data_IF_600506786702
#
_entry.id   IF_600506786702
#
_cell.length_a   1.000
_cell.length_b   1.000
_cell.length_c   1.000
_cell.angle_alpha   90.00
_cell.angle_beta   90.00
_cell.angle_gamma   90.00
#
_symmetry.space_group_name_H-M   'P 1'
#
loop_
_entity.id
_entity.type
_entity.pdbx_description
1 polymer ?
#
# COMPACT_ATOMS: atom_id res chain seq x y z
N UNK A 1 8.14 25.20 15.00
CA UNK A 1 7.12 24.11 14.54
C UNK A 1 8.10 23.41 13.20
N UNK A 2 8.94 22.54 13.90
CA UNK A 2 9.66 21.98 12.82
C UNK A 2 8.93 20.20 12.99
N UNK A 3 7.97 20.60 11.36
CA UNK A 3 7.37 19.14 11.56
C UNK A 3 8.58 18.17 10.39
N UNK A 4 8.58 17.01 11.40
CA UNK A 4 9.04 15.98 10.73
C UNK A 4 8.57 14.97 9.90
N UNK A 5 9.17 14.85 8.32
CA UNK A 5 9.05 14.20 7.28
C UNK A 5 9.94 12.96 7.01
N UNK A 6 10.10 12.09 6.75
CA UNK A 6 10.54 11.31 6.34
C UNK A 6 10.41 10.51 5.01
N UNK A 7 11.01 10.03 3.83
CA UNK A 7 10.74 9.21 2.62
C UNK A 7 11.69 8.03 2.35
N UNK A 8 10.92 6.59 1.96
CA UNK A 8 11.05 5.60 1.78
C UNK A 8 11.43 5.45 0.63
N UNK A 9 12.42 4.54 0.38
CA UNK A 9 12.88 4.18 -1.07
C UNK A 9 12.35 2.63 -1.15
N UNK A 10 11.80 2.10 -1.95
CA UNK A 10 11.56 0.77 -2.01
C UNK A 10 12.20 0.15 -3.20
N UNK A 11 13.14 -1.54 -1.98
CA UNK A 11 13.67 -2.40 -2.98
C UNK A 11 13.42 -3.21 -3.15
N UNK A 12 12.66 -3.96 -4.29
CA UNK A 12 11.46 -4.82 -5.07
C UNK A 12 12.54 -6.08 -5.14
N UNK A 13 13.60 -5.69 -5.13
CA UNK A 13 14.23 -7.24 -4.95
C UNK A 13 15.21 -7.83 -3.76
N UNK A 14 15.17 -6.94 -2.73
CA UNK A 14 15.40 -7.46 -1.61
C UNK A 14 14.21 -7.35 -0.86
N UNK A 15 12.80 -7.18 -0.63
CA UNK A 15 11.60 -6.77 0.06
C UNK A 15 11.60 -5.96 1.40
N UNK A 16 12.86 -4.56 1.02
CA UNK A 16 13.13 -3.54 2.00
C UNK A 16 12.76 -2.23 1.67
N UNK A 17 12.49 -1.42 2.31
CA UNK A 17 12.73 0.12 2.46
C UNK A 17 14.09 0.56 2.77
N UNK A 18 14.36 1.05 1.94
CA UNK A 18 16.11 1.99 2.26
C UNK A 18 15.38 3.87 2.65
N UNK A 19 15.79 4.16 3.92
CA UNK A 19 15.77 5.68 3.86
C UNK A 19 16.88 6.87 3.62
N UNK A 20 16.60 7.71 2.41
CA UNK A 20 17.78 8.34 2.43
C UNK A 20 17.68 9.70 2.87
N UNK A 21 18.53 10.20 3.45
CA UNK A 21 18.65 11.52 4.43
C UNK A 21 18.94 12.47 3.23
N UNK A 22 18.53 13.51 2.67
CA UNK A 22 19.34 14.08 1.77
C UNK A 22 18.89 15.61 3.12
N UNK A 23 20.46 16.39 3.07
CA UNK A 23 20.44 17.55 4.54
C UNK A 23 19.37 18.48 3.98
N UNK A 24 18.64 18.84 5.28
CA UNK A 24 17.98 20.14 5.51
C UNK A 24 16.88 20.59 4.66
N UNK A 25 16.40 20.26 2.78
CA UNK A 25 15.48 20.47 2.08
C UNK A 25 15.33 19.61 1.48
N UNK A 26 14.49 18.57 2.26
CA UNK A 26 14.02 17.10 1.69
C UNK A 26 13.31 17.77 -0.07
N UNK A 27 12.80 16.73 -0.61
CA UNK A 27 12.49 17.14 -2.22
C UNK A 27 10.84 17.36 -2.06
N UNK A 28 9.86 18.35 -1.75
CA UNK A 28 8.76 18.56 -2.04
C UNK A 28 7.97 18.21 -3.03
N UNK A 29 7.83 17.17 -2.70
CA UNK A 29 6.67 15.56 -4.17
C UNK A 29 6.99 14.52 -3.88
N UNK A 30 7.81 13.84 -3.07
CA UNK A 30 7.67 12.95 -2.91
C UNK A 30 6.55 12.34 -1.65
N UNK A 31 5.75 13.33 -0.81
CA UNK A 31 5.00 12.71 0.05
C UNK A 31 3.89 11.71 -0.27
N UNK A 32 3.08 11.88 -1.24
CA UNK A 32 2.28 10.60 -1.71
C UNK A 32 2.74 9.51 -2.32
N UNK A 33 3.48 9.61 -2.52
CA UNK A 33 4.24 7.97 -3.25
C UNK A 33 4.79 7.17 -1.77
N UNK A 34 5.85 8.60 -0.60
CA UNK A 34 5.83 7.71 0.21
C UNK A 34 4.57 7.08 1.19
N UNK A 35 2.79 7.72 1.38
CA UNK A 35 2.39 7.38 2.20
C UNK A 35 1.93 6.40 1.36
N UNK A 36 1.68 6.15 0.13
CA UNK A 36 1.45 4.99 -0.51
C UNK A 36 2.12 3.94 -0.65
N UNK A 37 3.65 4.16 -0.32
CA UNK A 37 4.16 2.82 -0.03
C UNK A 37 4.05 2.33 1.23
N UNK A 38 4.02 3.04 2.37
CA UNK A 38 3.70 3.21 3.44
C UNK A 38 2.27 2.20 3.45
N UNK A 39 1.05 2.63 3.12
CA UNK A 39 -0.38 2.52 3.20
C UNK A 39 -0.28 1.03 2.71
N UNK A 40 0.35 0.78 1.70
CA UNK A 40 0.21 -0.39 0.72
C UNK A 40 1.41 -1.80 0.83
N UNK A 41 2.60 -1.77 1.83
CA UNK A 41 3.71 -2.10 2.13
C UNK A 41 3.46 -2.82 3.53
N UNK A 42 2.94 -1.64 4.43
CA UNK A 42 2.31 -2.17 5.76
C UNK A 42 1.24 -2.95 6.25
N UNK A 43 1.71 -4.30 7.29
CA UNK A 43 0.47 -4.91 7.40
C UNK A 43 -0.73 -4.05 8.29
N UNK A 44 -2.09 -3.97 7.33
CA UNK A 44 -3.04 -3.94 8.49
C UNK A 44 -3.81 -5.09 9.35
N UNK A 45 -4.27 -4.73 10.41
CA UNK A 45 -4.85 -5.96 11.03
C UNK A 45 -6.28 -6.62 10.28
N UNK A 46 -6.07 -7.94 10.03
CA UNK A 46 -7.39 -8.56 9.57
C UNK A 46 -8.72 -8.36 10.74
N UNK A 47 -9.68 -8.18 9.58
CA UNK A 47 -10.83 -8.37 10.38
C UNK A 47 -11.38 -9.54 10.98
N UNK A 48 -12.40 -9.65 11.61
CA UNK A 48 -13.08 -10.66 12.40
C UNK A 48 -13.37 -11.66 11.54
N UNK A 49 -13.69 -11.04 10.43
CA UNK A 49 -14.07 -12.04 9.33
C UNK A 49 -13.30 -12.53 8.40
N UNK A 50 -12.07 -12.25 8.55
CA UNK A 50 -10.82 -12.66 7.49
C UNK A 50 -10.50 -14.20 8.48
N UNK A 51 -10.04 -15.16 6.91
CA UNK A 51 -9.46 -15.83 6.99
C UNK A 51 -7.77 -15.69 7.27
N UNK A 52 -6.68 -16.06 8.12
CA UNK A 52 -5.32 -15.88 8.50
C UNK A 52 -4.72 -17.19 8.01
N UNK A 53 -4.03 -16.94 6.54
CA UNK A 53 -3.67 -18.05 5.33
C UNK A 53 -2.78 -18.86 6.27
N UNK A 54 -1.98 -18.49 7.20
CA UNK A 54 -1.09 -19.60 7.67
C UNK A 54 -1.28 -20.41 8.81
N UNK A 55 -2.88 -20.66 9.05
CA UNK A 55 -3.35 -21.17 10.04
C UNK A 55 -3.10 -20.51 11.71
N UNK A 56 -3.10 -19.59 11.81
CA UNK A 56 -2.22 -19.04 13.04
C UNK A 56 -3.74 -17.66 13.45
N UNK A 57 -3.46 -18.11 14.82
CA UNK A 57 -4.75 -17.08 15.30
C UNK A 57 -3.82 -15.22 15.14
N UNK A 58 -3.03 -15.15 14.57
CA UNK A 58 -1.86 -13.62 14.56
C UNK A 58 -3.25 -12.90 13.58
N UNK A 59 -3.44 -11.35 13.75
CA UNK A 59 -4.16 -10.64 12.59
C UNK A 59 -3.52 -9.76 12.10
N UNK A 60 -1.80 -10.17 12.91
CA UNK A 60 -1.37 -8.84 12.12
C UNK A 60 -1.59 -7.14 12.02
N UNK A 61 -0.66 -6.37 11.82
CA UNK A 61 -1.39 -5.10 11.75
C UNK A 61 -0.31 -3.96 12.82
N UNK A 62 -0.58 -3.14 12.20
CA UNK A 62 0.55 -2.12 12.53
C UNK A 62 0.83 -1.57 14.13
N UNK A 63 1.91 -1.30 14.70
CA UNK A 63 1.88 -0.91 16.45
C UNK A 63 1.29 0.80 16.28
N UNK A 64 1.43 1.29 15.37
CA UNK A 64 0.62 2.44 15.24
C UNK A 64 -0.96 2.44 15.11
N UNK A 65 -1.51 1.83 14.98
CA UNK A 65 -2.94 1.85 14.74
C UNK A 65 -3.58 2.19 16.29
N UNK A 66 -2.82 2.04 17.61
CA UNK A 66 -3.72 2.23 18.48
C UNK A 66 -3.66 3.80 18.83
N UNK A 67 -2.69 4.78 17.96
CA UNK A 67 -2.25 6.30 17.97
C UNK A 67 -2.48 6.71 16.91
N UNK A 68 -2.70 6.39 15.91
CA UNK A 68 -3.19 6.90 14.41
C UNK A 68 -4.41 7.65 14.50
N UNK A 69 -4.84 8.06 13.62
CA UNK A 69 -6.16 8.33 13.08
C UNK A 69 -7.06 7.74 13.01
N UNK A 70 -6.35 6.66 12.39
CA UNK A 70 -7.01 5.35 11.92
C UNK A 70 -6.09 4.67 11.06
N UNK A 71 -6.16 3.16 10.87
CA UNK A 71 -5.49 1.98 10.67
C UNK A 71 -4.96 2.01 9.03
N UNK A 72 -3.46 1.58 9.48
CA UNK A 72 -2.48 2.13 8.09
C UNK A 72 -2.04 0.73 7.53
N UNK A 73 -2.08 0.65 6.51
CA UNK A 73 -1.24 -0.75 6.25
C UNK A 73 -2.78 -1.08 5.02
N UNK A 74 -2.15 -2.26 4.41
CA UNK A 74 -2.73 -3.48 3.38
C UNK A 74 -3.39 -5.25 3.49
N UNK A 75 -4.08 -5.55 3.83
CA UNK A 75 -4.85 -6.37 3.82
C UNK A 75 -4.24 -7.38 2.82
N UNK A 76 -3.13 -6.88 1.88
CA UNK A 76 -3.26 -7.69 0.98
C UNK A 76 -2.44 -8.78 1.11
N UNK A 77 -1.81 -8.83 1.93
CA UNK A 77 -1.17 -10.31 2.99
C UNK A 77 -1.72 -11.62 3.01
N UNK A 78 -3.58 -11.43 3.21
CA UNK A 78 -3.81 -12.23 3.63
C UNK A 78 -4.08 -12.86 2.18
N UNK A 79 -4.26 -12.61 0.88
CA UNK A 79 -4.22 -13.14 0.04
C UNK A 79 -3.08 -13.79 -0.68
N UNK A 80 -2.07 -13.44 -0.16
CA UNK A 80 -0.64 -13.49 -1.29
C UNK A 80 -0.54 -14.76 -1.82
N UNK A 81 -0.89 -15.59 -1.19
CA UNK A 81 -0.80 -17.58 -1.63
C UNK A 81 -1.64 -17.88 -2.42
N UNK A 82 -3.05 -17.05 -2.34
CA UNK A 82 -4.14 -17.96 -3.24
C UNK A 82 -4.08 -17.73 -4.75
N UNK A 83 -4.47 -18.71 -5.38
CA UNK A 83 -4.83 -19.12 -6.87
C UNK A 83 -4.94 -17.20 -7.85
N UNK A 84 -4.47 -17.44 -8.55
CA UNK A 84 -4.09 -16.37 -9.57
C UNK A 84 -6.30 -16.24 -10.52
N UNK A 85 -7.03 -15.63 -9.97
CA UNK A 85 -8.43 -15.69 -10.29
C UNK A 85 -8.44 -14.46 -10.51
N UNK A 86 -9.99 -13.87 -11.08
CA UNK A 86 -10.57 -12.81 -10.78
C UNK A 86 -11.16 -12.37 -9.72
N UNK A 87 -11.47 -13.07 -8.82
CA UNK A 87 -11.86 -13.21 -7.33
C UNK A 87 -10.87 -12.54 -6.69
N UNK A 88 -9.33 -13.29 -6.34
CA UNK A 88 -8.40 -12.39 -6.08
C UNK A 88 -7.83 -11.23 -6.27
N UNK A 89 -7.89 -10.87 -8.09
CA UNK A 89 -7.71 -9.73 -8.59
C UNK A 89 -8.55 -8.41 -7.84
N UNK A 90 -10.15 -9.29 -7.46
CA UNK A 90 -10.86 -7.83 -7.27
C UNK A 90 -10.70 -7.91 -5.69
N UNK A 91 -10.44 -8.65 -4.58
CA UNK A 91 -9.61 -8.75 -3.32
C UNK A 91 -8.78 -7.53 -3.01
N UNK A 92 -7.60 -7.69 -4.53
CA UNK A 92 -6.37 -6.86 -4.02
C UNK A 92 -6.92 -5.45 -4.40
N UNK A 93 -7.71 -5.12 -5.37
CA UNK A 93 -8.02 -3.88 -5.48
C UNK A 93 -8.68 -3.40 -4.72
N UNK A 94 -9.66 -4.12 -3.82
CA UNK A 94 -10.50 -3.98 -2.88
C UNK A 94 -9.75 -3.86 -1.51
N UNK A 95 -8.48 -3.84 -0.92
CA UNK A 95 -7.25 -3.67 -0.07
C UNK A 95 -6.59 -2.79 -0.34
N UNK A 96 -6.60 -2.50 -1.42
CA UNK A 96 -5.33 -1.04 -1.98
C UNK A 96 -6.65 0.06 -1.75
N UNK A 97 -7.16 -0.52 -1.96
CA UNK A 97 -8.55 1.08 -2.18
C UNK A 97 -8.62 1.45 -0.67
N UNK A 98 -9.02 0.02 0.53
CA UNK A 98 -8.90 0.21 1.73
C UNK A 98 -7.78 1.21 2.27
N UNK A 99 -6.65 0.61 2.11
CA UNK A 99 -5.69 1.30 2.81
C UNK A 99 -5.10 2.32 2.00
N UNK A 100 -5.62 2.90 1.14
CA UNK A 100 -4.74 4.27 0.57
C UNK A 100 -6.36 5.55 1.05
N UNK A 101 -7.46 5.05 1.12
CA UNK A 101 -8.74 5.56 1.77
C UNK A 101 -8.48 7.01 2.24
N UNK A 102 -7.73 6.74 3.42
CA UNK A 102 -7.23 7.74 4.28
C UNK A 102 -6.59 9.22 3.79
N UNK A 103 -6.05 9.11 2.71
CA UNK A 103 -5.67 9.66 1.84
C UNK A 103 -6.48 10.86 1.35
N UNK A 104 -7.48 9.67 0.41
CA UNK A 104 -8.73 11.11 0.27
C UNK A 104 -9.46 11.90 1.37
N UNK A 105 -9.95 11.08 2.72
CA UNK A 105 -10.69 11.72 3.62
C UNK A 105 -9.57 12.68 3.78
N UNK A 106 -8.59 12.43 4.11
CA UNK A 106 -7.75 13.57 5.07
C UNK A 106 -7.37 15.04 3.62
N UNK A 107 -7.70 14.57 2.96
CA UNK A 107 -7.54 15.33 1.70
C UNK A 107 -6.30 15.87 1.30
N UNK A 108 -5.23 14.48 1.32
CA UNK A 108 -3.74 14.68 1.15
C UNK A 108 -4.14 14.69 -0.75
N UNK A 109 -4.58 13.51 -1.22
CA UNK A 109 -4.85 13.74 -2.61
C UNK A 109 -6.62 14.19 -2.79
N UNK A 110 -7.26 14.06 -4.09
CA UNK A 110 -8.39 14.17 -4.26
C UNK A 110 -9.41 13.25 -4.66
N UNK A 111 -8.59 12.02 -5.58
CA UNK A 111 -9.24 11.40 -5.96
C UNK A 111 -7.61 10.14 -6.48
N UNK A 112 -8.07 8.91 -6.56
CA UNK A 112 -7.18 7.50 -7.56
C UNK A 112 -7.97 7.33 -8.46
N UNK A 113 -7.21 6.86 -9.81
CA UNK A 113 -7.49 5.43 -10.49
C UNK A 113 -6.99 5.01 -10.36
N UNK A 114 -7.03 3.48 -10.23
CA UNK A 114 -6.73 2.39 -9.76
C UNK A 114 -7.17 1.11 -10.56
N UNK A 115 -5.66 0.45 -11.41
CA UNK A 115 -5.87 -0.80 -12.46
C UNK A 115 -4.99 -1.94 -11.37
N UNK A 116 -5.82 -3.14 -11.43
CA UNK A 116 -5.27 -4.71 -11.13
C UNK A 116 -5.23 -5.08 -11.53
N UNK A 117 -3.98 -5.80 -12.10
CA UNK A 117 -3.76 -7.02 -12.94
C UNK A 117 -3.11 -8.28 -12.90
N UNK A 118 -3.30 -8.98 -13.40
CA UNK A 118 -1.56 -10.41 -13.27
C UNK A 118 -1.07 -9.48 -14.70
N UNK A 119 0.20 -9.03 -14.06
CA UNK A 119 1.45 -8.74 -15.18
C UNK A 119 1.97 -10.03 -16.38
N UNK A 120 2.24 -10.96 -15.60
CA UNK A 120 2.27 -12.42 -15.77
C UNK A 120 2.18 -13.27 -14.45
N UNK A 121 2.39 -14.53 -15.15
CA UNK A 121 2.43 -15.64 -14.09
C UNK A 121 2.97 -15.04 -12.68
N UNK A 122 2.57 -15.31 -11.70
CA UNK A 122 2.91 -15.11 -10.17
C UNK A 122 3.67 -13.54 -9.93
N UNK A 123 3.10 -12.48 -10.67
CA UNK A 123 3.09 -11.72 -10.44
C UNK A 123 1.80 -10.43 -10.46
N UNK A 124 1.35 -9.95 -9.15
CA UNK A 124 0.12 -9.09 -9.27
C UNK A 124 1.08 -7.86 -9.54
N UNK A 125 -0.07 -6.79 -10.39
CA UNK A 125 0.47 -5.24 -10.41
C UNK A 125 -0.45 -4.52 -10.16
N UNK A 126 -0.53 -3.47 -9.90
CA UNK A 126 -1.23 -1.91 -9.30
C UNK A 126 -0.66 -0.86 -9.95
N UNK A 127 -1.28 -0.37 -10.79
CA UNK A 127 -1.10 1.11 -11.48
C UNK A 127 -1.76 2.12 -10.56
N UNK A 128 -1.68 3.09 -9.72
CA UNK A 128 -2.54 3.62 -9.47
C UNK A 128 -1.85 5.50 -9.74
N UNK A 129 -2.73 6.17 -10.09
CA UNK A 129 -2.48 7.46 -10.40
C UNK A 129 -2.80 8.57 -8.96
N UNK A 130 -2.69 9.35 -8.53
CA UNK A 130 -3.32 10.35 -7.84
C UNK A 130 -3.08 11.54 -8.03
N UNK A 131 -4.26 12.11 -8.14
CA UNK A 131 -4.86 13.50 -8.44
C UNK A 131 -4.94 14.23 -7.19
N UNK A 132 -3.95 15.66 -6.97
CA UNK A 132 -4.20 16.18 -6.15
C UNK A 132 -5.28 17.45 -6.00
N UNK A 133 -5.38 17.97 -4.83
CA UNK A 133 -6.31 19.30 -4.88
C UNK A 133 -5.71 20.67 -5.61
N UNK A 134 -4.38 20.24 -5.91
CA UNK A 134 -4.10 21.60 -6.93
C UNK A 134 -4.24 21.28 -8.75
N UNK A 135 -4.85 20.00 -8.83
CA UNK A 135 -4.48 19.26 -10.55
C UNK A 135 -3.10 18.79 -10.27
N UNK A 136 -2.13 18.48 -9.69
CA UNK A 136 -1.27 18.02 -9.87
C UNK A 136 -1.28 16.36 -10.09
N UNK A 137 -0.66 15.70 -10.85
CA UNK A 137 -0.58 14.51 -11.06
C UNK A 137 0.47 13.49 -10.83
N UNK A 138 0.07 12.53 -9.52
CA UNK A 138 1.40 11.41 -9.50
C UNK A 138 0.88 10.31 -9.54
N UNK A 139 1.84 9.64 -10.83
CA UNK A 139 1.60 8.21 -11.58
C UNK A 139 2.64 7.57 -10.66
N UNK A 140 2.08 6.28 -10.00
CA UNK A 140 2.31 5.22 -9.32
C UNK A 140 2.39 3.52 -10.23
N UNK A 141 3.25 2.83 -9.90
CA UNK A 141 3.61 1.31 -10.54
C UNK A 141 3.65 0.51 -9.07
N UNK A 142 3.00 -0.27 -8.74
CA UNK A 142 3.77 -1.17 -7.53
C UNK A 142 3.11 -2.75 -8.11
N UNK A 143 4.32 -3.88 -7.77
CA UNK A 143 3.95 -5.26 -7.85
C UNK A 143 4.32 -6.34 -6.77
N UNK A 144 3.38 -6.60 -6.79
CA UNK A 144 3.92 -8.21 -5.95
C UNK A 144 4.39 -9.36 -6.24
N UNK A 145 5.59 -10.28 -5.86
CA UNK A 145 5.65 -11.48 -6.03
C UNK A 145 4.69 -12.18 -5.53
N UNK A 146 4.26 -13.37 -6.91
CA UNK A 146 2.85 -14.27 -6.24
C UNK A 146 3.12 -15.33 -6.49
N UNK A 147 2.95 -16.23 -4.96
CA UNK A 147 3.36 -17.49 -5.12
C UNK A 147 1.86 -18.49 -5.32
N UNK A 148 0.94 -18.24 -5.30
CA UNK A 148 -0.40 -18.74 -5.74
C UNK A 148 0.15 -18.73 -7.36
N UNK A 149 -0.01 -20.22 -7.69
CA UNK A 149 -0.29 -20.58 -9.12
C UNK A 149 -2.02 -21.39 -9.28
N UNK A 150 -2.42 -21.19 -10.23
CA UNK A 150 -3.58 -21.91 -10.40
C UNK A 150 -4.20 -23.09 -9.85
#
# INVERSE_FOLDING_TARGET
MVRMDTSTVWDSAANRGDWILAGAALETGNDVTTALLISLFTDRMADLDDIIPDGTTDPRGWWGDDVAAGPIGSRMWLIFREKQTKETLQRAYDYIVEAIQWMIDDKVVARFDINVSWIKRGQLGAQITAYKQDGSIVPNTFTWAWQGND
#
